data_IF_913770097722
#
_entry.id   IF_913770097722
#
_cell.length_a   1.000
_cell.length_b   1.000
_cell.length_c   1.000
_cell.angle_alpha   90.00
_cell.angle_beta   90.00
_cell.angle_gamma   90.00
#
_symmetry.space_group_name_H-M   'P 1'
#
loop_
_entity.id
_entity.type
_entity.pdbx_description
1 polymer ?
#
# COMPACT_ATOMS: atom_id res chain seq x y z
N UNK A 1 -23.66 19.15 27.77
CA UNK A 1 -22.86 18.83 27.09
C UNK A 1 -21.87 18.37 27.30
N UNK A 2 -21.55 16.69 27.87
CA UNK A 2 -20.45 15.89 28.11
C UNK A 2 -20.37 15.19 26.86
N UNK A 3 -20.04 15.09 25.70
CA UNK A 3 -19.37 13.96 24.67
C UNK A 3 -18.85 13.12 25.55
N UNK A 4 -19.76 12.37 25.32
CA UNK A 4 -19.18 10.64 25.97
C UNK A 4 -18.33 9.98 24.96
N UNK A 5 -17.30 9.67 24.80
CA UNK A 5 -16.02 8.97 23.90
C UNK A 5 -16.80 7.64 23.28
N UNK A 6 -17.52 7.05 24.32
CA UNK A 6 -18.18 5.71 24.32
C UNK A 6 -18.91 5.34 23.16
N UNK A 7 -19.94 6.42 22.81
CA UNK A 7 -20.73 5.95 21.39
C UNK A 7 -20.25 6.10 20.35
N UNK A 8 -18.90 6.58 20.31
CA UNK A 8 -18.20 6.39 18.81
C UNK A 8 -17.09 5.13 18.95
N UNK A 9 -17.07 4.61 19.80
CA UNK A 9 -16.18 3.58 20.39
C UNK A 9 -17.44 2.22 20.17
N UNK A 10 -18.52 1.97 20.01
CA UNK A 10 -19.77 1.19 20.33
C UNK A 10 -19.96 0.98 18.57
N UNK A 11 -18.88 1.14 17.72
CA UNK A 11 -19.25 0.71 16.24
C UNK A 11 -18.15 -0.26 15.97
N UNK A 12 -18.73 -1.23 15.44
CA UNK A 12 -18.05 -2.64 15.42
C UNK A 12 -17.54 -2.35 13.58
N UNK A 13 -15.48 -1.97 14.10
CA UNK A 13 -15.26 -1.49 12.69
C UNK A 13 -14.60 -2.63 12.52
N UNK A 14 -14.50 -3.64 12.70
CA UNK A 14 -14.09 -5.18 12.20
C UNK A 14 -14.90 -5.81 10.98
N UNK A 15 -15.55 -5.10 10.14
CA UNK A 15 -15.23 -5.34 8.83
C UNK A 15 -15.46 -5.03 7.96
N UNK A 16 -14.81 -3.65 8.02
CA UNK A 16 -14.12 -2.67 7.34
C UNK A 16 -12.71 -2.86 7.59
N UNK A 17 -12.19 -3.46 8.80
CA UNK A 17 -11.04 -3.56 8.54
C UNK A 17 -10.58 -4.77 8.23
N UNK A 18 -11.40 -5.62 8.42
CA UNK A 18 -11.06 -6.93 7.75
C UNK A 18 -10.78 -6.89 6.15
N UNK A 19 -11.91 -6.31 5.89
CA UNK A 19 -12.00 -6.22 4.00
C UNK A 19 -10.26 -5.25 3.85
N UNK A 20 -9.89 -3.94 4.63
CA UNK A 20 -9.11 -3.31 4.15
C UNK A 20 -7.89 -4.07 4.54
N UNK A 21 -7.74 -4.86 5.00
CA UNK A 21 -6.55 -5.85 5.58
C UNK A 21 -6.38 -6.95 4.35
N UNK A 22 -7.63 -7.28 4.28
CA UNK A 22 -7.50 -8.43 2.90
C UNK A 22 -6.97 -7.92 1.54
N UNK A 23 -7.64 -6.63 1.33
CA UNK A 23 -6.85 -5.63 0.51
C UNK A 23 -5.37 -5.66 0.54
N UNK A 24 -5.03 -5.09 1.49
CA UNK A 24 -3.21 -5.10 1.58
C UNK A 24 -2.52 -6.22 1.56
N UNK A 25 -2.95 -7.67 2.00
CA UNK A 25 -2.74 -8.75 2.12
C UNK A 25 -2.50 -9.06 0.68
N UNK A 26 -3.39 -9.17 -0.15
CA UNK A 26 -3.78 -9.78 -1.46
C UNK A 26 -2.46 -8.44 -2.16
N UNK A 27 -2.57 -7.19 -1.89
CA UNK A 27 -1.63 -6.54 -3.05
C UNK A 27 -0.15 -6.46 -2.56
N UNK A 28 0.39 -7.10 -1.11
CA UNK A 28 1.53 -7.18 -0.49
C UNK A 28 2.09 -8.52 -0.20
N UNK A 29 1.20 -9.58 -0.20
CA UNK A 29 1.32 -10.78 -0.03
C UNK A 29 2.06 -10.98 -1.22
N UNK A 30 2.35 -12.45 -1.30
CA UNK A 30 3.79 -12.92 -2.08
C UNK A 30 3.54 -13.07 -3.67
N UNK A 31 1.99 -12.67 -3.71
CA UNK A 31 1.44 -12.93 -5.67
C UNK A 31 2.05 -10.94 -5.92
N UNK A 32 1.50 -10.44 -5.22
CA UNK A 32 1.56 -8.89 -5.21
C UNK A 32 3.63 -8.35 -5.20
N UNK A 33 4.06 -9.31 -4.44
CA UNK A 33 5.55 -8.80 -4.92
C UNK A 33 5.98 -9.38 -5.69
N UNK A 34 5.81 -10.70 -6.42
CA UNK A 34 6.38 -11.03 -7.32
C UNK A 34 5.90 -9.84 -8.82
N UNK A 35 4.26 -9.87 -8.71
CA UNK A 35 4.26 -8.86 -9.86
C UNK A 35 4.58 -7.61 -9.85
N UNK A 36 5.11 -7.06 -8.52
CA UNK A 36 6.11 -5.43 -8.41
C UNK A 36 7.75 -5.73 -8.61
N UNK A 37 8.18 -6.62 -8.92
CA UNK A 37 8.99 -6.90 -8.87
C UNK A 37 9.20 -7.33 -10.17
N UNK A 38 8.59 -8.16 -11.09
CA UNK A 38 8.31 -8.18 -12.83
C UNK A 38 8.06 -6.92 -13.38
N UNK A 39 7.39 -5.88 -12.45
CA UNK A 39 7.21 -4.18 -12.88
C UNK A 39 8.40 -4.04 -13.30
N UNK A 40 8.67 -3.91 -11.74
CA UNK A 40 10.73 -3.08 -11.72
C UNK A 40 11.36 -3.51 -12.69
N UNK A 41 11.68 -4.79 -13.18
CA UNK A 41 12.62 -5.15 -14.09
C UNK A 41 12.19 -4.64 -15.18
N UNK A 42 11.18 -4.75 -15.62
CA UNK A 42 10.27 -3.95 -17.12
C UNK A 42 11.04 -2.58 -16.93
N UNK A 43 10.70 -1.86 -15.67
CA UNK A 43 11.17 -0.15 -15.86
C UNK A 43 12.15 0.09 -16.01
N UNK A 44 12.85 -0.78 -15.13
CA UNK A 44 14.41 -0.70 -14.90
C UNK A 44 15.10 -0.99 -17.22
N UNK A 45 14.99 -1.99 -17.15
CA UNK A 45 14.89 -2.37 -18.75
C UNK A 45 14.67 -1.45 -19.42
N UNK A 46 13.51 -1.13 -19.89
CA UNK A 46 12.96 0.18 -20.71
C UNK A 46 13.89 1.95 -20.58
N UNK A 47 14.03 2.11 -19.19
CA UNK A 47 14.85 2.98 -19.02
C UNK A 47 16.14 2.74 -19.22
N UNK A 48 16.60 1.54 -19.21
CA UNK A 48 18.40 1.23 -19.15
C UNK A 48 18.12 0.86 -21.15
N UNK A 49 17.35 0.98 -21.74
CA UNK A 49 17.04 1.27 -22.96
C UNK A 49 17.04 2.54 -23.95
N UNK A 50 16.85 3.78 -22.68
CA UNK A 50 16.58 5.06 -23.05
C UNK A 50 15.21 5.25 -23.77
N UNK A 51 14.28 4.57 -23.88
CA UNK A 51 12.83 4.53 -23.86
C UNK A 51 12.34 5.19 -22.97
N UNK A 52 12.67 5.46 -21.60
CA UNK A 52 12.29 5.65 -20.52
C UNK A 52 12.90 7.03 -19.72
N UNK A 53 12.70 7.63 -19.31
CA UNK A 53 13.25 8.91 -18.75
C UNK A 53 13.29 8.86 -17.17
N UNK A 54 14.88 8.97 -17.16
CA UNK A 54 15.20 9.16 -15.89
C UNK A 54 14.34 9.23 -14.54
N UNK A 55 13.67 10.40 -14.93
CA UNK A 55 12.64 11.01 -13.49
C UNK A 55 11.27 10.33 -13.99
N UNK A 56 10.55 9.59 -14.91
CA UNK A 56 9.58 8.58 -14.97
C UNK A 56 10.14 7.42 -14.21
N UNK A 57 11.18 7.07 -14.35
CA UNK A 57 12.57 5.47 -13.92
C UNK A 57 12.41 5.74 -11.93
N UNK A 58 12.31 6.95 -11.63
CA UNK A 58 12.34 7.16 -10.09
C UNK A 58 10.45 7.39 -9.67
N UNK A 59 9.82 8.25 -10.20
CA UNK A 59 8.44 7.87 -9.71
C UNK A 59 7.46 6.55 -9.91
N UNK A 60 8.75 5.82 -10.73
CA UNK A 60 7.96 4.39 -10.18
C UNK A 60 8.37 3.66 -8.82
N UNK A 61 9.74 3.99 -8.72
CA UNK A 61 10.23 3.40 -6.98
C UNK A 61 9.47 4.14 -6.13
N UNK A 62 9.09 5.62 -6.70
CA UNK A 62 8.11 6.01 -5.22
C UNK A 62 6.99 5.25 -5.26
N UNK A 63 6.18 5.12 -5.95
CA UNK A 63 5.12 4.25 -6.29
C UNK A 63 5.16 3.15 -5.57
N UNK A 64 6.02 2.51 -5.96
CA UNK A 64 6.42 0.81 -4.99
C UNK A 64 6.59 1.13 -3.57
N UNK A 65 7.60 2.13 -3.40
CA UNK A 65 8.18 2.47 -1.79
C UNK A 65 6.45 2.88 -1.08
N UNK A 66 5.42 3.23 -1.66
CA UNK A 66 4.06 3.75 -1.14
C UNK A 66 2.92 2.26 -1.19
N UNK A 67 3.20 1.76 -2.25
CA UNK A 67 3.10 0.37 -1.75
C UNK A 67 3.05 -0.31 -0.93
N UNK A 68 4.56 -0.75 -0.73
CA UNK A 68 5.16 -1.31 -0.03
C UNK A 68 5.14 -0.69 1.77
N UNK A 69 5.02 0.26 1.46
CA UNK A 69 4.27 1.10 3.11
C UNK A 69 2.53 1.12 3.64
N UNK A 70 2.16 0.38 2.75
CA UNK A 70 0.74 0.26 2.89
C UNK A 70 0.19 -0.77 4.07
N UNK A 71 1.03 -1.69 4.67
CA UNK A 71 0.75 -2.64 5.81
C UNK A 71 0.78 -1.48 7.02
N UNK A 72 2.15 -0.83 6.90
CA UNK A 72 2.39 0.37 8.65
C UNK A 72 1.14 1.34 8.29
N UNK A 73 0.71 1.93 7.06
CA UNK A 73 -0.25 2.65 7.21
C UNK A 73 -1.43 2.38 7.83
N UNK A 74 -2.18 1.19 7.57
CA UNK A 74 -3.25 0.42 8.05
C UNK A 74 -3.01 -0.13 9.33
N UNK A 75 -1.59 -0.40 9.98
CA UNK A 75 -1.46 -1.05 11.31
C UNK A 75 -1.24 1.04 12.09
N UNK A 76 -0.80 1.57 11.59
CA UNK A 76 -0.99 3.22 12.26
C UNK A 76 -2.35 3.55 12.59
N UNK A 77 -3.15 3.34 11.53
CA UNK A 77 -4.70 3.87 11.67
C UNK A 77 -5.39 2.93 12.69
N UNK A 78 -5.18 1.98 12.54
CA UNK A 78 -5.87 0.91 13.95
C UNK A 78 -5.15 0.36 14.98
N UNK A 79 -3.99 0.64 15.28
CA UNK A 79 -3.14 0.23 16.35
C UNK A 79 -3.06 1.13 17.38
N UNK A 80 -3.62 2.54 17.15
CA UNK A 80 -3.34 3.73 17.70
C UNK A 80 -4.01 3.99 18.76
#
# INVERSE_FOLDING_TARGET
MFANPAFAQSIDLSPVQNLLQGIVDTITGPLGIVIGTLALIGVFLTWLFGMLDFRQALWVLVAIAGIAAAPTIVTAIWAA
#
